data_IF_395938673927
#
_entry.id   IF_395938673927
#
_cell.length_a   1.000
_cell.length_b   1.000
_cell.length_c   1.000
_cell.angle_alpha   90.00
_cell.angle_beta   90.00
_cell.angle_gamma   90.00
#
_symmetry.space_group_name_H-M   'P 1'
#
loop_
_entity.id
_entity.type
_entity.pdbx_description
1 polymer ?
#
# COMPACT_ATOMS: atom_id res chain seq x y z
N UNK A 1 -21.66 4.46 -6.24
CA UNK A 1 -19.84 3.56 -6.50
C UNK A 1 -19.84 3.47 -7.74
N UNK A 2 -18.69 3.84 -8.10
CA UNK A 2 -17.75 3.79 -9.54
C UNK A 2 -17.62 1.96 -10.06
N UNK A 3 -18.91 1.79 -10.71
CA UNK A 3 -18.56 0.62 -10.70
C UNK A 3 -17.71 -0.04 -12.14
N UNK A 4 -16.49 0.29 -11.82
CA UNK A 4 -15.31 -0.14 -12.94
C UNK A 4 -14.41 -1.04 -12.59
N UNK A 5 -14.72 -1.58 -11.52
CA UNK A 5 -14.26 -2.80 -11.06
C UNK A 5 -15.17 -4.24 -10.52
N UNK A 6 -14.75 -5.28 -11.27
CA UNK A 6 -15.07 -6.71 -10.88
C UNK A 6 -15.77 -6.98 -9.58
N UNK A 7 -16.95 -6.99 -8.93
CA UNK A 7 -17.29 -6.78 -7.90
C UNK A 7 -16.98 -8.05 -6.82
N UNK A 8 -16.17 -9.09 -7.61
CA UNK A 8 -15.70 -9.98 -6.82
C UNK A 8 -14.20 -10.35 -7.48
N UNK A 9 -13.03 -10.16 -6.67
CA UNK A 9 -11.71 -10.15 -6.88
C UNK A 9 -11.27 -11.64 -5.98
N UNK A 10 -10.30 -12.51 -6.46
CA UNK A 10 -9.26 -13.61 -5.84
C UNK A 10 -8.13 -13.70 -6.63
N UNK A 11 -7.12 -13.63 -6.13
CA UNK A 11 -5.83 -14.59 -6.14
C UNK A 11 -5.70 -15.39 -4.93
N UNK A 12 -4.31 -16.20 -5.24
CA UNK A 12 -3.58 -17.19 -4.93
C UNK A 12 -2.60 -16.80 -4.16
N UNK A 13 -1.68 -17.45 -3.10
CA UNK A 13 -0.35 -16.90 -2.54
C UNK A 13 0.50 -17.48 -3.44
N UNK A 14 0.65 -18.52 -4.04
CA UNK A 14 1.22 -19.22 -4.92
C UNK A 14 0.70 -19.40 -6.37
N UNK A 15 1.91 -19.51 -7.26
CA UNK A 15 1.14 -20.07 -8.92
C UNK A 15 0.95 -21.64 -8.81
N UNK A 16 1.84 -22.73 -7.99
CA UNK A 16 1.48 -23.73 -7.87
C UNK A 16 1.87 -24.71 -6.55
N UNK A 17 1.61 -25.87 -6.42
CA UNK A 17 1.46 -26.12 -5.24
C UNK A 17 2.34 -27.89 -5.65
N UNK A 18 2.88 -28.70 -4.60
CA UNK A 18 2.91 -29.69 -4.62
C UNK A 18 1.70 -30.78 -4.30
N UNK A 19 1.58 -32.01 -4.08
CA UNK A 19 0.69 -32.90 -3.54
C UNK A 19 0.83 -32.70 -1.74
N UNK A 20 -0.04 -32.54 -1.18
CA UNK A 20 0.24 -32.17 0.54
C UNK A 20 0.53 -30.66 1.02
N UNK A 21 0.78 -29.81 0.14
CA UNK A 21 0.61 -28.64 0.04
C UNK A 21 -0.32 -27.99 -0.06
N UNK A 22 -0.33 -26.67 0.96
CA UNK A 22 -1.66 -25.79 0.91
C UNK A 22 -1.36 -24.45 -0.10
N UNK A 23 -2.43 -24.33 -0.41
CA UNK A 23 -2.70 -23.20 -1.64
C UNK A 23 -4.00 -21.98 -0.65
N UNK A 24 -3.36 -20.99 -0.78
CA UNK A 24 -4.45 -20.38 0.23
C UNK A 24 -5.06 -19.30 -1.08
N UNK A 25 -6.23 -19.32 -1.06
CA UNK A 25 -7.10 -18.24 -1.97
C UNK A 25 -7.49 -17.21 -1.42
N UNK A 26 -7.22 -15.68 -1.91
CA UNK A 26 -7.68 -14.70 -1.33
C UNK A 26 -8.76 -13.99 -2.03
N UNK A 27 -9.99 -14.12 -1.72
CA UNK A 27 -11.14 -13.39 -2.27
C UNK A 27 -11.57 -12.01 -1.47
N UNK A 28 -12.01 -10.68 -2.24
CA UNK A 28 -12.45 -9.99 -1.58
C UNK A 28 -14.19 -9.68 -2.61
N UNK A 29 -15.17 -9.40 -2.21
CA UNK A 29 -16.10 -9.14 -2.73
C UNK A 29 -17.08 -7.70 -2.18
N UNK A 30 -17.41 -6.57 -3.24
CA UNK A 30 -18.51 -5.68 -2.90
C UNK A 30 -19.33 -6.31 -2.81
N UNK A 31 -20.22 -7.23 -3.14
CA UNK A 31 -21.74 -7.49 -2.85
C UNK A 31 -21.68 -8.41 -1.58
N UNK A 32 -22.70 -8.51 -1.23
CA UNK A 32 -23.15 -8.94 0.09
C UNK A 32 -23.66 -10.24 0.24
N UNK A 33 -23.91 -10.90 1.31
CA UNK A 33 -24.58 -12.69 1.10
C UNK A 33 -23.24 -13.40 0.94
N UNK A 34 -23.05 -14.92 0.23
CA UNK A 34 -22.10 -15.39 0.12
C UNK A 34 -21.71 -15.68 -1.46
N UNK A 35 -20.57 -16.07 -1.85
CA UNK A 35 -19.75 -16.66 -2.97
C UNK A 35 -19.66 -18.14 -3.18
N UNK A 36 -19.78 -18.93 -4.23
CA UNK A 36 -19.51 -19.84 -4.21
C UNK A 36 -18.20 -20.26 -4.90
N UNK A 37 -17.35 -21.20 -4.22
CA UNK A 37 -15.89 -21.71 -4.71
C UNK A 37 -16.25 -23.38 -5.20
N UNK A 38 -15.40 -23.75 -6.43
CA UNK A 38 -15.14 -25.25 -6.65
C UNK A 38 -13.78 -25.32 -7.23
N UNK A 39 -13.44 -26.40 -7.76
CA UNK A 39 -11.74 -26.43 -8.30
C UNK A 39 -11.98 -27.03 -9.29
N UNK A 40 -11.58 -26.71 -10.56
CA UNK A 40 -11.74 -26.84 -12.20
C UNK A 40 -10.53 -27.34 -12.95
N UNK A 41 -10.47 -28.60 -13.69
CA UNK A 41 -9.60 -28.56 -14.51
C UNK A 41 -9.50 -27.64 -15.63
N UNK A 42 -8.66 -26.55 -15.91
CA UNK A 42 -8.96 -26.14 -17.56
C UNK A 42 -8.45 -26.93 -18.52
N UNK A 43 -9.29 -27.10 -19.38
CA UNK A 43 -9.14 -27.85 -20.76
C UNK A 43 -8.38 -27.01 -21.74
N UNK A 44 -9.23 -25.87 -22.12
CA UNK A 44 -9.31 -24.90 -23.20
C UNK A 44 -9.69 -23.60 -22.20
N UNK A 45 -8.89 -22.48 -22.31
CA UNK A 45 -9.48 -21.21 -22.24
C UNK A 45 -9.48 -20.02 -23.15
N UNK A 46 -9.65 -20.44 -24.65
CA UNK A 46 -10.02 -19.63 -25.59
C UNK A 46 -11.33 -19.63 -25.81
N UNK A 47 -11.90 -18.35 -25.68
CA UNK A 47 -13.76 -18.55 -25.96
C UNK A 47 -14.08 -18.46 -27.46
N UNK A 48 -12.76 -18.42 -28.76
CA UNK A 48 -12.69 -18.86 -29.93
C UNK A 48 -14.12 -19.76 -30.29
N UNK A 49 -15.43 -19.60 -31.31
CA UNK A 49 -16.27 -20.30 -31.31
C UNK A 49 -16.02 -21.03 -32.75
N UNK A 50 -14.64 -20.75 -33.58
CA UNK A 50 -13.90 -21.58 -34.30
C UNK A 50 -13.17 -22.56 -33.97
N UNK A 51 -12.77 -22.77 -32.81
CA UNK A 51 -12.15 -23.43 -32.21
C UNK A 51 -13.11 -24.65 -31.09
N UNK A 52 -12.49 -25.25 -29.58
CA UNK A 52 -12.94 -26.22 -29.09
C UNK A 52 -13.97 -25.11 -28.07
N UNK A 53 -13.57 -24.24 -27.85
CA UNK A 53 -14.08 -23.29 -26.60
C UNK A 53 -13.74 -23.77 -25.39
N UNK A 54 -14.06 -22.53 -24.03
CA UNK A 54 -14.12 -22.76 -23.04
C UNK A 54 -14.58 -24.11 -22.76
N UNK A 55 -13.37 -24.89 -22.10
CA UNK A 55 -13.61 -26.53 -21.78
C UNK A 55 -12.94 -26.52 -20.52
N UNK A 56 -14.08 -26.75 -19.31
CA UNK A 56 -13.75 -27.02 -17.63
C UNK A 56 -14.20 -28.54 -17.64
N UNK A 57 -13.45 -29.00 -16.56
CA UNK A 57 -14.03 -30.12 -15.86
C UNK A 57 -14.03 -30.15 -14.45
N UNK A 58 -15.39 -30.16 -13.82
CA UNK A 58 -15.57 -30.17 -12.43
C UNK A 58 -14.45 -30.93 -12.04
N UNK A 59 -13.72 -31.08 -10.42
CA UNK A 59 -13.00 -31.71 -9.61
C UNK A 59 -14.11 -31.45 -7.98
N UNK A 60 -13.91 -33.04 -7.94
CA UNK A 60 -14.45 -32.96 -6.33
C UNK A 60 -13.42 -32.46 -5.45
N UNK A 61 -13.91 -31.45 -4.54
CA UNK A 61 -12.42 -30.89 -3.94
C UNK A 61 -13.10 -30.77 -2.35
N UNK A 62 -12.69 -31.23 -0.82
CA UNK A 62 -13.15 -31.06 -0.02
C UNK A 62 -13.17 -29.38 0.58
N UNK A 63 -13.18 -28.37 0.00
CA UNK A 63 -13.34 -27.24 -0.25
C UNK A 63 -14.11 -26.58 -0.75
N UNK A 64 -14.59 -27.39 -1.79
CA UNK A 64 -15.97 -26.86 -2.64
C UNK A 64 -17.30 -26.29 -1.31
N UNK A 65 -17.37 -24.86 -1.74
CA UNK A 65 -18.67 -24.54 -1.08
C UNK A 65 -18.87 -23.16 -1.10
N UNK A 66 -19.94 -22.80 -0.27
CA UNK A 66 -20.48 -21.53 -0.17
C UNK A 66 -19.22 -20.81 1.37
N UNK A 67 -18.79 -19.19 0.71
CA UNK A 67 -18.49 -18.47 1.51
C UNK A 67 -18.99 -17.38 1.84
N UNK A 68 -18.98 -16.24 3.35
CA UNK A 68 -19.36 -15.39 3.54
C UNK A 68 -18.89 -14.23 2.46
N UNK A 69 -19.60 -13.31 1.85
CA UNK A 69 -18.54 -12.32 1.52
C UNK A 69 -18.04 -11.11 1.68
N UNK A 70 -17.03 -10.54 1.76
CA UNK A 70 -16.22 -9.67 2.74
C UNK A 70 -15.38 -9.20 1.79
N UNK A 71 -15.38 -7.58 1.90
CA UNK A 71 -14.62 -6.18 1.74
C UNK A 71 -13.05 -6.56 2.35
N UNK A 72 -11.96 -7.10 1.53
CA UNK A 72 -10.55 -6.87 2.14
C UNK A 72 -9.96 -5.99 1.39
N UNK A 73 -9.83 -4.97 2.66
CA UNK A 73 -9.05 -3.16 1.98
C UNK A 73 -7.96 -3.69 1.46
N UNK A 74 -7.08 -2.74 0.84
CA UNK A 74 -5.78 -3.04 0.42
C UNK A 74 -5.66 -1.39 0.05
N UNK A 75 -4.26 -0.98 0.28
CA UNK A 75 -3.47 0.17 0.74
C UNK A 75 -2.19 0.21 -0.82
N UNK A 76 -2.25 0.03 -1.76
CA UNK A 76 -1.36 0.28 -2.31
C UNK A 76 -0.32 1.28 -2.53
N UNK A 77 0.98 0.59 -2.69
CA UNK A 77 2.42 1.15 -2.62
C UNK A 77 3.41 0.86 -1.50
N UNK A 78 4.04 0.89 -2.30
CA UNK A 78 5.50 -0.07 -1.19
C UNK A 78 5.96 1.42 -0.38
N UNK A 79 6.28 0.59 1.06
CA UNK A 79 6.30 1.40 2.18
C UNK A 79 7.46 0.58 2.90
N UNK A 80 7.98 1.23 3.72
CA UNK A 80 8.72 0.78 4.82
C UNK A 80 8.19 0.97 6.05
N UNK A 81 7.36 -0.45 6.93
CA UNK A 81 6.90 -0.21 8.17
C UNK A 81 7.89 -1.17 9.27
N UNK A 82 8.16 0.14 10.09
CA UNK A 82 8.67 -0.31 11.65
C UNK A 82 7.48 -0.55 13.01
N UNK A 83 7.53 -1.60 13.39
CA UNK A 83 6.95 -1.57 14.50
C UNK A 83 7.29 -0.51 15.84
N UNK A 84 6.39 0.09 16.09
CA UNK A 84 6.99 0.55 17.35
C UNK A 84 6.33 0.20 18.60
N UNK A 85 6.75 -0.09 19.60
CA UNK A 85 6.11 -0.49 21.35
C UNK A 85 5.41 0.92 21.55
N UNK A 86 4.36 0.56 22.41
CA UNK A 86 3.57 1.56 22.91
C UNK A 86 4.62 2.49 23.94
N UNK A 87 5.64 2.20 24.18
CA UNK A 87 7.06 2.48 24.77
C UNK A 87 7.64 3.47 24.20
N UNK A 88 7.31 3.38 23.37
CA UNK A 88 8.29 3.80 22.39
C UNK A 88 8.14 5.34 21.61
N UNK A 89 9.14 6.31 22.46
CA UNK A 89 9.30 7.71 22.48
C UNK A 89 9.71 8.25 21.37
N UNK A 90 9.43 9.24 20.78
CA UNK A 90 10.42 10.46 20.10
C UNK A 90 11.30 10.53 21.02
N UNK A 91 12.87 10.86 20.82
CA UNK A 91 13.38 11.33 22.27
C UNK A 91 13.13 13.54 21.61
N UNK A 92 13.42 13.86 22.88
CA UNK A 92 13.15 15.17 23.08
C UNK A 92 14.44 16.36 21.88
N UNK A 93 15.37 15.49 21.35
CA UNK A 93 16.13 16.27 20.36
C UNK A 93 15.96 15.37 19.65
N UNK A 94 15.96 15.61 18.15
CA UNK A 94 17.02 14.29 17.06
C UNK A 94 16.71 15.09 15.97
N UNK A 95 17.21 14.73 14.85
CA UNK A 95 17.34 14.76 13.30
C UNK A 95 17.30 14.31 12.47
N UNK A 96 16.22 14.08 11.74
CA UNK A 96 15.48 13.52 10.41
C UNK A 96 15.96 13.56 8.94
N UNK A 97 17.02 12.99 8.95
CA UNK A 97 17.71 13.51 7.20
C UNK A 97 17.03 12.36 6.42
N UNK A 98 17.21 12.20 5.00
CA UNK A 98 16.22 12.04 3.99
C UNK A 98 16.80 12.24 2.93
N UNK A 99 17.70 11.65 1.58
CA UNK A 99 17.74 12.06 0.38
C UNK A 99 16.54 11.46 -0.37
N UNK A 100 15.72 12.31 -1.24
CA UNK A 100 14.88 11.62 -1.99
C UNK A 100 14.46 12.05 -3.19
N UNK A 101 14.37 11.29 -4.28
CA UNK A 101 14.13 12.01 -5.62
C UNK A 101 12.89 11.79 -5.93
N UNK A 102 11.48 12.86 -5.92
CA UNK A 102 10.55 12.66 -6.18
C UNK A 102 10.32 12.69 -7.71
N UNK A 103 9.42 11.60 -8.34
CA UNK A 103 9.14 11.11 -9.79
C UNK A 103 8.01 12.18 -10.15
N UNK A 104 7.07 12.77 -9.30
CA UNK A 104 5.45 12.94 -9.24
C UNK A 104 5.23 13.42 -8.46
N UNK A 105 6.30 15.17 -8.25
CA UNK A 105 6.00 16.21 -7.61
C UNK A 105 4.71 17.18 -8.43
N UNK A 106 3.79 17.20 -7.03
CA UNK A 106 2.76 18.13 -7.34
C UNK A 106 1.44 16.88 -7.58
N UNK A 107 1.44 15.79 -7.69
CA UNK A 107 0.70 14.65 -7.55
C UNK A 107 -0.05 14.33 -7.01
N UNK A 108 -0.28 15.24 -5.82
CA UNK A 108 -1.03 15.25 -4.70
C UNK A 108 0.46 15.29 -3.32
N UNK A 109 -0.27 14.85 -1.92
CA UNK A 109 0.86 14.87 -1.12
C UNK A 109 1.53 13.24 -1.03
N UNK A 110 2.63 13.72 -0.44
CA UNK A 110 3.80 12.40 -0.82
C UNK A 110 4.32 12.23 0.88
N UNK A 111 4.37 11.30 1.60
CA UNK A 111 4.75 10.73 2.90
C UNK A 111 6.12 10.56 2.24
N UNK A 112 7.27 11.03 2.84
CA UNK A 112 8.85 10.23 3.03
C UNK A 112 8.85 9.41 3.99
N UNK A 113 8.45 10.15 5.38
CA UNK A 113 8.53 9.65 6.28
C UNK A 113 7.24 10.02 7.45
N UNK A 114 6.89 8.85 8.19
CA UNK A 114 5.82 9.37 9.00
C UNK A 114 5.86 8.28 10.34
N UNK A 115 5.86 8.65 11.25
CA UNK A 115 5.79 8.01 12.51
C UNK A 115 4.16 8.67 13.82
N UNK A 116 4.04 7.89 14.35
CA UNK A 116 2.17 7.85 15.26
C UNK A 116 1.53 6.73 15.51
N UNK A 117 0.80 6.91 16.61
CA UNK A 117 -0.04 5.57 16.82
C UNK A 117 -1.34 5.17 16.22
N UNK A 118 -1.64 3.74 16.48
CA UNK A 118 -2.91 3.79 15.42
C UNK A 118 -4.25 4.47 15.92
N UNK A 119 -4.32 5.02 17.21
CA UNK A 119 -5.20 5.54 17.77
C UNK A 119 -5.63 6.82 17.32
N UNK A 120 -4.13 7.86 17.74
CA UNK A 120 -3.80 8.87 18.09
C UNK A 120 -3.64 9.48 16.41
N UNK A 121 -3.23 8.64 15.39
CA UNK A 121 -3.02 9.75 13.99
C UNK A 121 -1.45 9.78 14.20
N UNK A 122 -0.78 10.59 12.93
CA UNK A 122 1.09 10.75 13.32
C UNK A 122 0.99 11.80 13.91
N UNK A 123 1.84 11.50 14.46
CA UNK A 123 2.94 12.37 15.51
C UNK A 123 3.79 13.65 15.14
N UNK A 124 4.60 12.78 13.96
CA UNK A 124 5.28 13.63 12.69
C UNK A 124 5.20 13.06 11.66
N UNK A 125 5.14 13.56 10.65
CA UNK A 125 5.38 13.91 9.11
C UNK A 125 6.05 14.61 8.30
N UNK A 126 6.92 13.92 7.64
CA UNK A 126 8.34 14.25 6.56
C UNK A 126 7.63 14.19 4.91
N UNK A 127 7.32 15.35 4.24
CA UNK A 127 7.13 15.05 2.85
C UNK A 127 7.03 16.13 2.10
N UNK A 128 6.15 16.07 0.90
CA UNK A 128 6.09 16.90 -0.11
C UNK A 128 4.14 16.83 -0.14
N UNK A 129 3.87 18.57 0.40
CA UNK A 129 2.45 18.93 -0.26
C UNK A 129 1.96 18.40 -1.53
N UNK A 130 0.37 18.57 -1.62
CA UNK A 130 -0.13 18.75 -3.22
C UNK A 130 0.74 19.62 -4.56
N UNK A 131 1.20 20.88 -3.83
CA UNK A 131 2.25 21.20 -5.07
C UNK A 131 3.62 20.40 -4.85
N UNK A 132 3.89 20.14 -4.13
CA UNK A 132 5.04 19.21 -4.49
C UNK A 132 6.23 19.80 -3.84
N UNK A 133 5.59 20.75 -2.82
CA UNK A 133 6.45 21.63 -1.79
C UNK A 133 7.43 20.89 -0.59
N UNK A 134 8.48 20.91 -0.26
CA UNK A 134 8.57 20.20 1.10
C UNK A 134 7.85 20.84 2.36
N UNK A 135 7.21 19.78 3.29
CA UNK A 135 6.35 20.06 4.41
C UNK A 135 6.85 19.23 5.59
N UNK A 136 7.09 19.89 6.50
CA UNK A 136 7.02 18.93 7.47
C UNK A 136 5.83 19.33 8.84
N UNK A 137 5.02 18.57 9.93
CA UNK A 137 4.45 18.69 10.33
C UNK A 137 4.49 17.70 11.97
N UNK A 138 4.31 18.09 12.82
CA UNK A 138 4.55 18.11 14.05
C UNK A 138 3.48 17.95 15.07
N UNK A 139 2.72 17.13 16.04
CA UNK A 139 1.50 17.14 16.87
C UNK A 139 2.44 17.32 17.95
N UNK A 140 2.42 18.37 18.92
CA UNK A 140 2.88 18.67 19.99
C UNK A 140 1.54 18.47 21.12
N UNK A 141 1.84 17.71 21.97
CA UNK A 141 1.54 17.49 23.00
C UNK A 141 2.15 18.50 24.59
N UNK A 142 2.72 18.62 24.48
CA UNK A 142 3.19 19.74 25.46
C UNK A 142 4.59 20.93 25.22
N UNK A 143 4.77 22.03 25.75
CA UNK A 143 5.17 23.26 24.84
C UNK A 143 6.71 22.85 25.30
N UNK A 144 7.37 21.77 24.85
CA UNK A 144 8.68 21.79 24.53
C UNK A 144 9.30 22.33 22.96
N UNK A 145 9.81 22.89 22.83
CA UNK A 145 10.31 24.22 21.57
C UNK A 145 11.15 22.96 20.90
N UNK A 146 10.63 22.22 19.78
CA UNK A 146 11.02 21.56 18.74
C UNK A 146 11.94 21.97 17.83
N UNK A 147 13.52 22.30 17.60
CA UNK A 147 14.05 22.33 16.73
C UNK A 147 14.35 21.79 15.54
N UNK A 148 13.66 21.73 14.08
CA UNK A 148 13.43 21.00 13.21
C UNK A 148 14.72 21.14 12.31
N UNK A 149 15.77 20.67 12.15
CA UNK A 149 17.19 21.28 10.83
C UNK A 149 15.97 19.96 9.56
N UNK A 150 15.67 20.53 8.73
CA UNK A 150 15.83 19.61 7.51
C UNK A 150 16.58 19.85 5.99
N UNK A 151 17.33 19.76 5.62
CA UNK A 151 18.03 19.57 4.06
C UNK A 151 17.65 18.96 3.18
N UNK A 152 16.48 19.51 2.01
CA UNK A 152 16.00 18.41 1.20
C UNK A 152 17.06 18.60 -0.48
N UNK A 153 18.14 17.14 -0.07
CA UNK A 153 18.93 17.52 -1.33
C UNK A 153 18.22 16.79 -2.64
N UNK A 154 17.19 17.81 -3.16
CA UNK A 154 16.60 17.37 -4.22
C UNK A 154 17.69 17.23 -5.70
N UNK A 155 18.05 16.78 -6.13
CA UNK A 155 19.08 16.21 -6.94
C UNK A 155 18.11 16.35 -8.38
N UNK A 156 18.07 17.70 -8.99
CA UNK A 156 17.46 17.97 -10.31
C UNK A 156 17.99 17.70 -11.15
N UNK A 157 17.89 16.69 -12.38
CA UNK A 157 18.27 17.08 -13.88
C UNK A 157 18.60 18.09 -14.56
N UNK A 158 17.78 19.77 -14.15
CA UNK A 158 17.92 20.72 -14.75
C UNK A 158 18.25 21.26 -13.68
N UNK A 159 19.75 22.05 -14.38
CA UNK A 159 20.58 22.70 -13.37
C UNK A 159 20.22 24.15 -13.43
N UNK A 160 19.65 24.81 -12.19
CA UNK A 160 19.87 25.99 -11.63
C UNK A 160 20.41 25.97 -10.09
N UNK A 161 20.87 26.97 -9.63
CA UNK A 161 21.88 26.89 -8.81
C UNK A 161 20.89 27.35 -7.12
N UNK A 162 20.79 26.33 -6.07
CA UNK A 162 20.73 26.55 -4.91
C UNK A 162 21.50 27.43 -4.35
N UNK A 163 21.07 28.54 -3.79
CA UNK A 163 21.46 29.48 -3.13
C UNK A 163 22.10 29.08 -1.23
N UNK A 164 23.37 29.55 -1.45
CA UNK A 164 24.02 29.18 -0.24
C UNK A 164 23.48 30.16 0.80
N UNK A 165 22.66 29.85 1.95
CA UNK A 165 21.68 30.32 2.85
C UNK A 165 23.20 30.23 4.16
N UNK A 166 23.72 31.43 4.40
CA UNK A 166 24.53 31.84 5.47
C UNK A 166 24.37 31.09 6.43
N UNK A 167 25.09 30.98 7.40
CA UNK A 167 24.86 30.84 9.15
C UNK A 167 25.54 32.31 9.71
N UNK A 168 24.18 32.87 10.19
CA UNK A 168 25.14 33.51 11.84
C UNK A 168 24.92 32.29 12.82
#
# INVERSE_FOLDING_TARGET
MNNNHPPLLGYTDRLSARPGEVVEVKVSSYLEGEYRARLVRTICADPNPAGIGLVEEAIDCSFAGSYAARVQPFTPGSCVKVPLTEDSQLPDTFTLSAMIWPTQPGQGAQTVFSVGAASSGCTLFLGLDGAGRPRIAVKMTMTAGVSVYWTVHCRSLLGTSFGKCRSR
#
